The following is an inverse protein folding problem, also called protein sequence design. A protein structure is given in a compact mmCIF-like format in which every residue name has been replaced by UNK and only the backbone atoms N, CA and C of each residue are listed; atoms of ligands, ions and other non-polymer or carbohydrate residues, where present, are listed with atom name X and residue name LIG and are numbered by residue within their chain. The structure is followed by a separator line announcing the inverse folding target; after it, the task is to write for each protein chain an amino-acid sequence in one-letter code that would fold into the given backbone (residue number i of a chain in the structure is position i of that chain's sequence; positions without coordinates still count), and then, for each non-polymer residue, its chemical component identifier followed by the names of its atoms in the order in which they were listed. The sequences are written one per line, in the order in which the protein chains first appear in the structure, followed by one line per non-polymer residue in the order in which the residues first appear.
data_IF_554087494973
#
_entry.id   IF_554087494973
#
_cell.length_a   1.000
_cell.length_b   1.000
_cell.length_c   1.000
_cell.angle_alpha   90.00
_cell.angle_beta   90.00
_cell.angle_gamma   90.00
#
_symmetry.space_group_name_H-M   'P 1'
#
loop_
_entity.id
_entity.type
_entity.pdbx_description
1 polymer ?
#
# COMPACT_ATOMS: atom_id res chain seq x y z
N UNK A 1 3.35 18.48 30.75
CA UNK A 1 4.50 18.69 29.71
C UNK A 1 4.54 18.60 28.28
N UNK A 2 3.88 18.71 27.48
CA UNK A 2 4.06 18.66 25.85
C UNK A 2 5.38 18.21 25.71
N UNK A 3 6.43 16.73 25.37
CA UNK A 3 7.17 16.81 24.90
C UNK A 3 7.21 17.35 23.52
N UNK A 4 8.19 18.30 23.26
CA UNK A 4 8.15 18.46 21.51
C UNK A 4 9.03 16.89 21.04
N UNK A 5 8.03 16.53 20.38
CA UNK A 5 8.57 15.16 19.16
C UNK A 5 9.38 15.78 18.14
N UNK A 6 10.93 15.20 18.23
CA UNK A 6 11.85 15.47 17.41
C UNK A 6 12.47 14.49 16.64
N UNK A 7 12.99 14.43 15.97
CA UNK A 7 13.47 13.53 15.52
C UNK A 7 13.36 12.08 15.80
N UNK A 8 13.03 10.48 15.38
CA UNK A 8 13.17 9.66 16.26
C UNK A 8 14.49 9.41 16.60
N UNK A 9 14.54 8.83 17.69
CA UNK A 9 15.60 8.13 18.50
C UNK A 9 15.67 7.34 18.15
N UNK A 10 16.47 6.67 16.59
CA UNK A 10 17.08 5.13 16.64
C UNK A 10 17.98 4.88 17.24
N UNK A 11 18.22 3.39 17.70
CA UNK A 11 18.68 2.17 18.25
C UNK A 11 20.28 2.35 17.03
N UNK A 12 20.19 1.90 16.07
CA UNK A 12 20.84 2.10 14.53
C UNK A 12 20.98 2.91 14.03
N UNK A 13 21.39 4.18 14.42
CA UNK A 13 21.33 5.27 13.31
C UNK A 13 21.93 5.15 11.91
N UNK A 14 22.37 4.02 11.62
CA UNK A 14 22.91 3.51 10.40
C UNK A 14 22.06 3.47 9.32
N UNK A 15 20.96 2.89 9.80
CA UNK A 15 19.58 2.77 8.95
C UNK A 15 19.15 3.86 7.97
N UNK A 16 19.39 4.94 8.73
CA UNK A 16 18.72 6.48 8.36
C UNK A 16 19.89 7.19 7.36
N UNK A 17 19.38 6.77 5.95
CA UNK A 17 19.96 7.25 4.82
C UNK A 17 19.28 8.67 4.41
N UNK A 18 20.46 9.50 3.88
CA UNK A 18 19.88 11.00 3.57
C UNK A 18 20.15 11.25 1.96
N UNK A 19 20.78 9.98 1.80
CA UNK A 19 21.07 10.19 0.21
C UNK A 19 20.61 8.68 -0.80
N UNK A 20 20.59 9.18 -2.22
CA UNK A 20 19.71 8.02 -2.86
C UNK A 20 21.43 6.74 -3.23
N UNK A 21 20.30 5.81 -3.13
CA UNK A 21 21.40 4.54 -4.06
C UNK A 21 21.65 4.23 -4.85
N UNK A 22 22.52 4.56 -5.41
CA UNK A 22 22.87 4.35 -7.20
C UNK A 22 24.40 3.73 -7.34
N UNK A 23 24.21 2.00 -7.95
CA UNK A 23 25.18 1.04 -8.02
C UNK A 23 25.91 0.77 -6.76
N UNK A 24 25.19 0.69 -5.52
CA UNK A 24 25.83 0.13 -4.35
C UNK A 24 26.56 1.65 -3.88
N UNK A 25 26.30 2.68 -3.95
CA UNK A 25 26.96 4.16 -3.44
C UNK A 25 25.66 4.82 -3.25
N UNK A 26 26.10 5.37 -1.68
CA UNK A 26 25.34 7.08 -1.05
C UNK A 26 25.40 7.71 -2.23
N UNK A 27 24.79 8.63 -2.95
CA UNK A 27 25.10 9.44 -3.99
C UNK A 27 24.15 11.00 -3.39
N UNK A 28 24.26 11.90 -3.60
CA UNK A 28 23.70 13.13 -3.65
C UNK A 28 22.32 12.99 -5.11
N UNK A 29 21.45 13.69 -4.75
CA UNK A 29 20.75 13.81 -6.89
C UNK A 29 22.31 14.63 -7.77
N UNK A 30 21.85 14.08 -8.48
CA UNK A 30 22.68 15.41 -9.56
C UNK A 30 22.30 16.64 -9.57
N UNK A 31 21.23 17.05 -9.30
CA UNK A 31 20.63 18.53 -9.13
C UNK A 31 20.94 19.40 -8.20
N UNK A 32 22.01 18.16 -6.91
CA UNK A 32 22.36 19.11 -5.72
C UNK A 32 20.95 19.33 -4.63
N UNK A 33 20.00 19.15 -5.59
CA UNK A 33 18.72 19.61 -4.53
C UNK A 33 18.11 18.34 -3.46
N UNK A 34 17.45 18.88 -2.82
CA UNK A 34 16.94 18.26 -1.47
C UNK A 34 15.35 18.93 -1.57
N UNK A 35 14.19 17.94 -1.23
CA UNK A 35 13.02 18.49 -0.64
C UNK A 35 13.11 17.83 0.49
N UNK A 36 11.90 18.51 1.13
CA UNK A 36 11.44 18.18 2.41
C UNK A 36 10.63 17.67 2.37
N UNK A 37 10.50 16.57 3.58
CA UNK A 37 9.42 15.45 4.38
C UNK A 37 9.32 15.84 5.43
N UNK A 38 7.47 15.96 5.75
CA UNK A 38 6.66 16.68 6.66
C UNK A 38 6.40 15.06 7.29
N UNK A 39 6.41 15.32 8.61
CA UNK A 39 5.69 14.78 9.59
C UNK A 39 4.18 15.19 9.74
N UNK A 40 3.36 14.11 8.97
CA UNK A 40 2.23 14.42 9.19
C UNK A 40 1.19 14.75 10.27
N UNK A 41 1.85 14.18 11.79
CA UNK A 41 1.54 14.35 12.94
C UNK A 41 1.41 15.64 13.58
N UNK A 42 2.81 17.05 13.06
CA UNK A 42 2.63 18.37 13.73
C UNK A 42 2.53 18.83 12.19
N UNK A 43 2.90 18.71 11.00
CA UNK A 43 3.05 19.59 9.94
C UNK A 43 4.13 19.82 9.48
N UNK A 44 5.12 19.24 10.37
CA UNK A 44 6.80 20.25 10.24
C UNK A 44 7.43 19.41 9.76
N UNK A 45 8.43 19.73 8.84
CA UNK A 45 9.97 19.26 8.42
C UNK A 45 10.76 18.62 9.18
N UNK A 46 10.21 17.01 9.09
CA UNK A 46 11.42 16.63 9.84
C UNK A 46 12.91 16.12 9.45
N UNK A 47 12.72 15.69 7.97
CA UNK A 47 14.24 15.70 7.23
C UNK A 47 14.08 15.92 5.84
N UNK A 48 15.47 15.96 5.31
CA UNK A 48 15.11 16.27 3.63
C UNK A 48 15.68 15.09 3.05
N UNK A 49 15.50 14.75 2.00
CA UNK A 49 15.91 13.81 0.95
C UNK A 49 16.29 13.99 -0.33
N UNK A 50 17.14 13.33 -0.81
CA UNK A 50 17.60 14.07 -2.36
C UNK A 50 16.54 14.62 -3.49
N UNK A 51 16.64 15.13 -4.19
CA UNK A 51 15.66 15.38 -5.51
C UNK A 51 16.38 15.03 -6.57
N UNK A 52 15.74 13.88 -6.83
CA UNK A 52 16.60 12.84 -8.08
C UNK A 52 15.48 13.21 -9.16
N UNK A 53 16.00 13.58 -10.43
CA UNK A 53 15.38 14.37 -11.64
C UNK A 53 15.69 12.96 -13.06
N UNK A 54 15.26 13.30 -14.27
CA UNK A 54 15.75 12.24 -15.31
C UNK A 54 16.91 12.29 -15.61
N UNK A 55 18.33 13.30 -15.25
CA UNK A 55 19.15 13.16 -15.57
C UNK A 55 20.07 11.82 -14.40
N UNK A 56 19.40 11.26 -13.65
CA UNK A 56 19.55 10.42 -12.43
C UNK A 56 19.42 8.97 -12.99
N UNK A 57 18.60 8.96 -14.06
CA UNK A 57 17.70 7.74 -14.78
C UNK A 57 19.27 6.87 -15.23
N UNK A 58 19.61 7.62 -16.47
CA UNK A 58 20.54 6.92 -17.23
C UNK A 58 21.49 5.88 -16.56
N UNK A 59 22.26 6.59 -15.86
CA UNK A 59 23.49 6.06 -15.17
C UNK A 59 22.66 5.03 -13.93
N UNK A 60 21.90 5.02 -13.78
CA UNK A 60 21.21 4.28 -12.39
C UNK A 60 21.01 3.37 -13.52
N UNK A 61 19.93 3.29 -13.95
CA UNK A 61 19.17 1.92 -14.89
C UNK A 61 20.56 1.27 -15.83
N UNK A 62 21.61 1.95 -16.28
CA UNK A 62 22.82 1.34 -17.06
C UNK A 62 23.68 0.44 -16.05
N UNK A 63 24.09 0.85 -14.70
CA UNK A 63 24.20 0.49 -13.37
C UNK A 63 23.70 -0.98 -13.03
N UNK A 64 22.48 -1.07 -12.86
CA UNK A 64 21.62 -2.25 -12.91
C UNK A 64 21.36 -2.80 -14.07
N UNK A 65 21.42 -2.82 -15.62
CA UNK A 65 21.55 -3.43 -16.36
C UNK A 65 23.33 -4.55 -16.39
N UNK A 66 23.99 -3.76 -15.93
CA UNK A 66 25.42 -4.16 -15.73
C UNK A 66 25.26 -5.22 -14.52
N UNK A 67 25.16 -4.86 -13.32
CA UNK A 67 24.53 -6.04 -12.38
C UNK A 67 23.62 -7.06 -12.46
N UNK A 68 22.44 -6.85 -13.42
CA UNK A 68 21.86 -7.74 -13.95
C UNK A 68 22.80 -9.04 -14.89
N UNK A 69 23.55 -8.91 -15.19
CA UNK A 69 24.59 -9.76 -16.45
C UNK A 69 25.02 -10.67 -15.40
N UNK A 70 25.39 -10.19 -14.28
CA UNK A 70 26.36 -11.48 -13.52
C UNK A 70 24.88 -11.84 -12.27
N UNK A 71 24.22 -11.00 -11.96
CA UNK A 71 22.88 -11.48 -11.02
C UNK A 71 22.09 -12.61 -11.61
N UNK A 72 21.79 -12.74 -12.83
CA UNK A 72 20.73 -13.51 -13.79
C UNK A 72 21.01 -14.75 -13.28
N UNK A 73 22.57 -15.05 -13.80
CA UNK A 73 23.00 -15.81 -13.37
C UNK A 73 24.05 -16.88 -12.19
N UNK A 74 23.48 -15.87 -10.85
CA UNK A 74 23.51 -16.35 -9.44
C UNK A 74 22.75 -17.69 -9.07
N UNK A 75 23.52 -18.38 -8.34
CA UNK A 75 22.75 -19.54 -7.71
C UNK A 75 20.93 -19.08 -7.45
N UNK A 76 19.99 -19.49 -7.48
CA UNK A 76 19.02 -19.76 -6.59
C UNK A 76 19.45 -19.49 -5.21
N UNK A 77 19.27 -20.00 -4.43
CA UNK A 77 19.87 -20.23 -3.45
C UNK A 77 21.06 -19.68 -2.52
N UNK A 78 22.06 -18.72 -3.43
CA UNK A 78 22.74 -17.71 -3.02
C UNK A 78 21.65 -16.44 -2.69
N UNK A 79 20.75 -16.18 -4.09
CA UNK A 79 19.66 -15.19 -3.47
C UNK A 79 18.40 -15.66 -2.66
N UNK A 80 18.56 -16.88 -2.12
CA UNK A 80 17.61 -17.31 -1.12
C UNK A 80 18.04 -16.27 0.40
N UNK A 81 19.26 -16.92 0.61
CA UNK A 81 20.55 -16.49 1.60
C UNK A 81 20.44 -14.96 1.56
N UNK A 82 20.68 -14.30 0.72
CA UNK A 82 20.50 -12.76 0.92
C UNK A 82 19.12 -12.80 1.57
N UNK A 83 18.05 -12.96 0.53
CA UNK A 83 16.35 -12.38 0.94
C UNK A 83 16.51 -12.84 2.38
N UNK A 84 17.24 -13.98 3.15
CA UNK A 84 16.68 -14.23 4.55
C UNK A 84 17.81 -13.33 5.15
N UNK A 85 18.99 -13.39 4.92
CA UNK A 85 19.84 -12.15 5.70
C UNK A 85 19.43 -11.00 5.75
N UNK A 86 18.22 -10.39 4.45
CA UNK A 86 17.58 -9.32 4.75
C UNK A 86 16.30 -9.07 5.22
N UNK A 87 15.27 -10.36 5.75
CA UNK A 87 14.73 -10.55 6.68
C UNK A 87 15.26 -10.76 8.07
N UNK A 88 16.13 -11.18 8.07
CA UNK A 88 16.96 -10.92 9.80
C UNK A 88 17.08 -9.87 9.87
N UNK A 89 17.92 -8.50 9.08
CA UNK A 89 18.08 -7.44 9.68
C UNK A 89 16.95 -6.65 9.49
N UNK A 90 15.87 -6.83 8.64
CA UNK A 90 14.85 -6.03 8.97
C UNK A 90 14.05 -6.38 10.65
N UNK A 91 14.14 -7.52 10.70
CA UNK A 91 13.44 -7.95 11.95
C UNK A 91 14.60 -7.29 13.07
N UNK A 92 15.84 -7.42 13.15
CA UNK A 92 17.09 -6.99 14.15
C UNK A 92 16.84 -5.21 14.34
N UNK A 93 16.47 -4.17 13.50
CA UNK A 93 15.92 -3.28 13.20
C UNK A 93 14.26 -2.64 13.35
N UNK A 94 13.65 -3.52 13.43
CA UNK A 94 12.21 -3.20 13.37
C UNK A 94 11.22 -2.29 14.38
N UNK A 95 11.98 -2.04 15.51
CA UNK A 95 11.30 -1.06 16.33
C UNK A 95 11.67 0.18 15.54
N UNK A 96 13.01 0.40 14.68
CA UNK A 96 13.78 1.75 14.21
C UNK A 96 13.22 1.94 13.05
N UNK A 97 12.78 0.78 12.17
CA UNK A 97 11.66 0.77 11.24
C UNK A 97 10.14 1.61 11.32
N UNK A 98 9.81 1.18 12.33
CA UNK A 98 8.59 1.13 12.51
C UNK A 98 8.57 3.07 12.74
N UNK A 99 9.92 3.56 13.52
CA UNK A 99 9.84 4.94 13.90
C UNK A 99 9.69 6.02 12.84
N UNK A 100 10.59 5.25 11.96
CA UNK A 100 10.61 5.94 10.53
C UNK A 100 9.66 5.80 10.00
N UNK A 101 8.94 4.87 9.61
CA UNK A 101 7.46 4.34 9.08
C UNK A 101 6.30 5.59 10.05
N UNK A 102 6.42 5.67 10.69
CA UNK A 102 5.31 6.58 11.89
C UNK A 102 5.59 7.98 11.59
N UNK A 103 6.67 8.49 11.70
CA UNK A 103 7.55 9.60 10.69
C UNK A 103 6.98 10.30 9.86
N UNK A 104 7.04 9.06 8.95
CA UNK A 104 6.95 9.62 7.41
C UNK A 104 5.12 9.19 7.06
N UNK A 105 4.29 8.77 7.87
CA UNK A 105 2.87 8.34 7.19
C UNK A 105 2.00 9.07 8.65
N UNK A 106 2.58 8.69 9.47
CA UNK A 106 1.55 9.53 10.70
C UNK A 106 0.68 8.30 11.41
N UNK A 107 0.88 7.03 10.48
CA UNK A 107 0.48 6.10 11.31
C UNK A 107 0.60 5.59 13.03
N UNK A 108 -0.18 5.39 14.01
CA UNK A 108 0.27 4.90 15.10
C UNK A 108 1.59 3.62 15.27
N UNK A 109 2.66 3.92 15.58
CA UNK A 109 3.70 2.83 16.10
C UNK A 109 2.77 1.49 16.01
N UNK A 110 2.06 1.19 16.52
CA UNK A 110 1.77 -0.36 16.70
C UNK A 110 1.26 -0.53 15.14
N UNK A 111 0.67 0.08 14.44
CA UNK A 111 -0.02 0.02 13.04
C UNK A 111 1.33 -0.12 12.15
N UNK A 112 2.52 0.44 12.40
CA UNK A 112 4.05 0.61 11.56
C UNK A 112 4.38 -0.53 11.69
N UNK A 113 4.49 -0.75 13.09
CA UNK A 113 4.89 -2.42 13.94
C UNK A 113 4.50 -3.32 12.84
N UNK A 114 3.38 -3.38 13.17
CA UNK A 114 2.24 -4.38 12.43
C UNK A 114 2.53 -4.59 11.20
N UNK A 115 2.83 -3.46 10.13
CA UNK A 115 3.34 -3.39 8.80
C UNK A 115 4.46 -4.24 9.01
N UNK A 116 5.61 -4.05 9.68
CA UNK A 116 6.60 -5.13 9.53
C UNK A 116 6.36 -6.02 9.51
N UNK A 117 5.90 -6.50 10.69
CA UNK A 117 5.18 -8.24 10.98
C UNK A 117 4.37 -8.82 9.26
N UNK A 118 4.02 -8.09 8.65
CA UNK A 118 3.10 -8.30 7.79
C UNK A 118 4.26 -8.33 6.27
N UNK A 119 4.70 -7.56 6.41
CA UNK A 119 6.40 -7.23 5.33
C UNK A 119 7.28 -8.15 5.31
N UNK A 120 7.08 -8.57 6.31
CA UNK A 120 8.29 -10.08 6.47
C UNK A 120 8.32 -11.53 6.01
N UNK A 121 6.66 -11.15 5.81
CA UNK A 121 5.77 -12.50 5.32
C UNK A 121 6.48 -12.38 3.75
N UNK A 122 6.86 -11.31 3.29
CA UNK A 122 7.13 -11.40 1.80
C UNK A 122 8.54 -11.88 1.20
N UNK A 123 9.38 -11.09 2.38
CA UNK A 123 11.16 -11.64 2.09
C UNK A 123 10.92 -13.17 2.52
N UNK A 124 10.19 -14.02 3.66
CA UNK A 124 10.39 -15.04 4.06
C UNK A 124 9.78 -16.04 2.70
N UNK A 125 8.48 -16.04 2.20
CA UNK A 125 7.64 -16.11 1.19
C UNK A 125 8.76 -16.32 -0.04
N UNK A 126 9.22 -15.42 -0.32
CA UNK A 126 9.76 -15.25 -1.72
C UNK A 126 11.51 -15.74 -1.87
N UNK A 127 12.17 -15.52 -0.51
CA UNK A 127 13.00 -16.84 -0.25
C UNK A 127 13.23 -18.01 -0.88
N UNK A 128 11.84 -18.94 -0.18
CA UNK A 128 11.57 -20.20 -0.50
C UNK A 128 10.99 -20.13 -1.96
N UNK A 129 10.48 -19.17 -2.81
CA UNK A 129 10.17 -19.07 -3.88
C UNK A 129 11.33 -19.14 -5.14
N UNK A 130 12.67 -18.34 -4.58
CA UNK A 130 13.90 -18.11 -5.45
C UNK A 130 14.18 -19.77 -5.92
N UNK A 131 14.09 -20.93 -5.21
CA UNK A 131 14.46 -22.42 -5.30
C UNK A 131 13.71 -23.03 -5.97
N UNK A 132 12.46 -22.84 -6.39
CA UNK A 132 11.44 -22.93 -6.96
C UNK A 132 10.39 -22.53 -8.01
N UNK A 133 11.61 -21.72 -8.82
CA UNK A 133 11.36 -21.11 -10.56
C UNK A 133 11.66 -22.39 -11.19
N UNK A 134 10.33 -22.97 -11.26
CA UNK A 134 10.00 -24.17 -12.10
C UNK A 134 9.87 -24.13 -13.68
N UNK A 135 10.35 -24.88 -14.39
CA UNK A 135 9.90 -24.81 -16.22
C UNK A 135 8.86 -26.40 -16.28
N UNK A 136 8.93 -26.51 -17.34
CA UNK A 136 7.61 -27.95 -17.94
C UNK A 136 8.11 -28.26 -19.02
N UNK A 137 8.14 -29.84 -19.29
CA UNK A 137 8.12 -30.70 -20.28
C UNK A 137 6.93 -31.25 -20.68
N UNK A 138 6.82 -30.90 -21.87
CA UNK A 138 4.98 -31.21 -22.42
C UNK A 138 5.26 -32.39 -23.56
N UNK A 139 4.25 -33.47 -24.03
CA UNK A 139 4.11 -33.98 -25.19
C UNK A 139 2.98 -33.40 -26.25
N UNK A 140 3.86 -32.29 -26.85
CA UNK A 140 2.81 -31.87 -27.90
C UNK A 140 1.84 -32.78 -28.70
N UNK A 141 0.88 -32.55 -29.76
CA UNK A 141 0.34 -33.03 -30.54
C UNK A 141 0.69 -33.41 -31.47
N UNK A 142 2.10 -32.63 -32.19
CA UNK A 142 3.15 -33.13 -33.01
C UNK A 142 3.76 -34.31 -33.02
N UNK A 143 3.76 -35.70 -33.30
CA UNK A 143 4.75 -36.71 -33.30
C UNK A 143 6.38 -36.85 -33.01
N UNK A 144 6.59 -37.04 -32.10
CA UNK A 144 8.42 -37.38 -32.23
C UNK A 144 8.97 -35.66 -31.61
N UNK A 145 8.17 -35.02 -30.56
CA UNK A 145 8.76 -33.79 -30.42
C UNK A 145 8.60 -33.80 -28.89
N UNK A 146 9.34 -32.78 -28.38
CA UNK A 146 9.15 -32.32 -26.77
C UNK A 146 9.19 -31.00 -27.02
N UNK A 147 8.30 -30.59 -25.76
CA UNK A 147 8.87 -29.15 -25.37
C UNK A 147 8.94 -28.95 -24.00
N UNK A 148 10.55 -27.80 -23.85
CA UNK A 148 10.56 -27.76 -22.69
C UNK A 148 10.28 -26.23 -22.65
N UNK A 149 9.88 -25.93 -21.57
CA UNK A 149 9.72 -24.34 -20.64
C UNK A 149 11.08 -24.21 -19.99
N UNK A 150 11.95 -22.86 -19.89
CA UNK A 150 12.09 -22.86 -18.93
C UNK A 150 12.35 -21.29 -18.28
N UNK A 151 11.87 -21.04 -17.33
CA UNK A 151 11.49 -19.34 -16.51
C UNK A 151 13.09 -18.91 -16.98
N UNK A 152 12.89 -17.37 -17.27
CA UNK A 152 14.73 -16.66 -16.90
C UNK A 152 13.95 -15.22 -16.46
N UNK A 153 14.64 -14.38 -15.70
CA UNK A 153 14.97 -12.74 -15.49
C UNK A 153 14.55 -12.52 -16.34
N UNK A 154 13.99 -11.78 -16.36
CA UNK A 154 13.18 -10.12 -17.30
C UNK A 154 14.21 -9.43 -17.99
N UNK A 155 14.79 -8.86 -17.07
CA UNK A 155 15.85 -7.60 -16.67
C UNK A 155 15.89 -6.89 -16.11
N UNK A 156 16.05 -5.42 -15.48
CA UNK A 156 16.23 -4.20 -14.94
C UNK A 156 14.71 -4.30 -14.65
N UNK A 157 13.78 -4.30 -13.53
CA UNK A 157 12.43 -3.75 -12.96
C UNK A 157 12.68 -2.29 -12.54
N UNK A 158 11.52 -1.61 -12.90
CA UNK A 158 11.40 -0.67 -12.10
C UNK A 158 10.24 -0.28 -11.24
N UNK A 159 10.05 -0.13 -9.52
CA UNK A 159 9.02 -0.03 -9.23
C UNK A 159 8.73 1.37 -8.61
N UNK A 160 7.34 1.92 -8.67
CA UNK A 160 6.80 3.05 -8.36
C UNK A 160 5.71 2.65 -7.36
N UNK A 161 6.39 3.29 -6.10
CA UNK A 161 5.72 2.36 -4.97
C UNK A 161 4.83 3.91 -4.01
N UNK A 162 3.91 3.67 -3.55
CA UNK A 162 2.88 4.73 -2.72
C UNK A 162 3.73 4.85 -0.85
N UNK A 163 3.21 5.58 -0.33
CA UNK A 163 3.62 5.94 0.47
C UNK A 163 2.74 5.24 1.92
N UNK A 164 1.51 4.55 1.64
CA UNK A 164 0.49 4.21 2.74
C UNK A 164 1.58 2.40 3.35
N UNK A 165 2.13 2.27 2.80
CA UNK A 165 2.42 0.91 3.06
C UNK A 165 4.20 0.85 2.56
N UNK A 166 4.93 1.71 3.08
CA UNK A 166 6.14 1.76 2.26
C UNK A 166 6.99 1.00 2.27
N UNK A 167 7.04 -0.24 3.67
CA UNK A 167 7.74 -1.03 4.23
C UNK A 167 6.76 -2.62 2.91
N UNK A 168 5.98 -2.63 3.28
CA UNK A 168 5.23 -3.66 2.27
C UNK A 168 5.23 -3.67 1.19
N UNK A 169 5.01 -2.18 0.33
CA UNK A 169 5.09 -2.40 -1.01
C UNK A 169 6.12 -2.45 -1.63
N UNK A 170 7.46 -2.57 -0.57
CA UNK A 170 8.78 -2.56 -1.09
C UNK A 170 9.17 -3.85 -1.22
N UNK A 171 8.79 -4.77 0.01
CA UNK A 171 9.24 -6.04 0.33
C UNK A 171 8.46 -7.24 -1.09
N UNK A 172 6.78 -6.49 -1.23
CA UNK A 172 6.53 -7.75 -1.97
C UNK A 172 7.35 -7.40 -3.53
N UNK A 173 7.58 -6.47 -3.90
CA UNK A 173 8.13 -6.32 -5.69
C UNK A 173 9.66 -6.92 -5.94
N UNK A 174 10.06 -6.20 -4.61
CA UNK A 174 11.59 -6.01 -4.62
C UNK A 174 12.18 -7.96 -4.53
N UNK A 175 11.26 -8.39 -3.24
CA UNK A 175 11.55 -9.83 -2.84
C UNK A 175 11.43 -10.61 -4.14
N UNK A 176 10.26 -10.37 -4.63
CA UNK A 176 9.82 -10.75 -6.09
C UNK A 176 10.91 -11.03 -6.65
N UNK A 177 11.57 -9.94 -7.13
CA UNK A 177 11.91 -9.47 -8.38
C UNK A 177 13.64 -9.86 -8.36
N UNK A 178 14.18 -9.61 -6.82
CA UNK A 178 15.53 -10.03 -6.29
C UNK A 178 15.81 -11.60 -6.22
N UNK A 179 14.42 -12.32 -5.91
CA UNK A 179 14.60 -13.94 -5.78
C UNK A 179 14.51 -14.58 -7.33
N UNK A 180 13.74 -13.99 -8.43
CA UNK A 180 14.08 -14.46 -9.73
C UNK A 180 15.21 -14.32 -10.48
N UNK A 181 15.88 -13.59 -9.82
CA UNK A 181 17.48 -12.89 -10.59
C UNK A 181 17.22 -10.99 -11.39
N UNK A 182 16.29 -10.84 -11.28
CA UNK A 182 15.96 -9.48 -11.97
C UNK A 182 16.68 -8.25 -10.88
N UNK A 183 17.30 -7.51 -11.70
CA UNK A 183 17.72 -5.95 -10.63
C UNK A 183 16.44 -5.05 -10.54
N UNK A 184 16.51 -4.23 -9.61
CA UNK A 184 15.33 -3.78 -9.22
C UNK A 184 15.96 -2.12 -9.26
N UNK A 185 14.94 -0.94 -9.31
CA UNK A 185 15.48 0.00 -9.08
C UNK A 185 13.96 1.07 -8.96
N UNK A 186 13.87 1.22 -7.46
CA UNK A 186 13.21 2.16 -6.37
C UNK A 186 12.78 3.23 -7.06
N UNK A 187 11.82 3.54 -7.27
CA UNK A 187 11.29 5.35 -7.15
C UNK A 187 10.11 5.25 -5.81
N UNK A 188 10.58 5.42 -4.59
CA UNK A 188 9.35 5.74 -3.65
C UNK A 188 8.63 7.25 -3.27
N UNK A 189 7.40 7.06 -2.43
CA UNK A 189 6.67 8.23 -2.97
C UNK A 189 7.67 9.41 -1.99
N UNK A 190 7.08 10.45 -2.54
CA UNK A 190 7.95 11.80 -1.89
C UNK A 190 7.78 11.47 0.06
N UNK A 191 6.74 11.21 0.37
CA UNK A 191 6.08 11.30 1.43
C UNK A 191 7.00 10.15 2.34
N UNK A 192 7.60 9.32 1.60
CA UNK A 192 7.99 7.91 2.45
C UNK A 192 9.30 7.50 1.99
N UNK A 193 10.45 8.33 1.68
CA UNK A 193 11.85 7.95 1.33
C UNK A 193 12.17 7.43 2.25
N UNK A 194 12.68 7.71 3.58
CA UNK A 194 13.46 7.04 4.48
C UNK A 194 13.48 5.70 4.83
N UNK A 195 11.62 5.56 4.93
CA UNK A 195 11.79 3.94 4.86
C UNK A 195 12.40 3.06 3.79
N UNK A 196 12.17 3.42 2.50
CA UNK A 196 12.78 2.73 1.56
C UNK A 196 14.22 2.95 1.43
N UNK A 197 15.34 3.94 1.65
CA UNK A 197 16.32 4.25 2.33
C UNK A 197 16.95 3.06 3.26
N UNK A 198 16.21 3.09 4.25
CA UNK A 198 16.71 1.78 5.10
C UNK A 198 16.85 0.80 4.88
N UNK A 199 15.50 0.26 4.08
CA UNK A 199 15.80 -0.98 3.32
C UNK A 199 16.67 -1.38 2.25
N UNK A 200 16.98 0.13 1.47
CA UNK A 200 18.27 -0.11 1.18
C UNK A 200 19.41 -0.40 1.26
N UNK A 201 20.06 0.26 2.15
CA UNK A 201 20.87 -0.46 3.37
C UNK A 201 21.15 -1.53 4.00
N UNK A 202 19.84 -1.83 4.62
CA UNK A 202 19.95 -2.93 4.92
C UNK A 202 19.70 -4.26 3.88
N UNK A 203 19.63 -4.12 2.47
CA UNK A 203 19.70 -5.05 1.31
C UNK A 203 21.43 -4.77 1.16
N UNK A 204 22.11 -3.68 1.72
CA UNK A 204 23.20 -3.56 0.88
C UNK A 204 24.37 -5.20 2.34
N UNK A 205 24.06 -4.36 3.58
CA UNK A 205 24.48 -5.46 4.67
C UNK A 205 24.05 -6.98 4.28
N UNK A 206 22.92 -7.27 3.57
CA UNK A 206 22.21 -8.49 3.30
C UNK A 206 23.23 -9.06 2.22
N UNK A 207 23.99 -8.39 1.87
CA UNK A 207 25.37 -8.86 0.60
C UNK A 207 24.48 -8.85 -1.18
N UNK A 208 22.98 -8.22 -1.04
CA UNK A 208 23.31 -7.95 -2.46
C UNK A 208 24.23 -6.86 -2.90
N UNK A 209 24.69 -7.47 -4.41
CA UNK A 209 25.78 -7.15 -5.04
C UNK A 209 25.32 -5.21 -5.29
N UNK A 210 26.41 -4.95 -5.83
CA UNK A 210 26.01 -3.20 -6.34
C UNK A 210 25.40 -3.11 -7.47
N UNK A 211 24.34 -2.13 -7.87
CA UNK A 211 23.85 -1.94 -9.33
C UNK A 211 22.30 -3.51 -8.98
N UNK A 212 22.76 -4.07 -8.22
CA UNK A 212 20.76 -4.80 -7.75
C UNK A 212 19.59 -3.97 -7.06
N UNK A 213 20.08 -3.58 -6.32
CA UNK A 213 19.27 -2.67 -5.82
C UNK A 213 19.63 -1.29 -5.57
N UNK A 214 18.91 -0.33 -6.14
CA UNK A 214 18.99 0.77 -6.46
C UNK A 214 17.47 1.96 -5.72
N UNK A 215 18.06 2.78 -5.42
CA UNK A 215 16.46 3.94 -5.16
C UNK A 215 16.36 5.40 -5.60
N UNK A 216 16.32 6.23 -5.89
CA UNK A 216 15.91 7.23 -6.17
C UNK A 216 14.96 8.10 -5.71
N UNK A 217 15.16 8.44 -4.61
CA UNK A 217 13.78 9.43 -4.24
C UNK A 217 13.61 10.52 -4.99
N UNK A 218 12.57 11.53 -5.24
CA UNK A 218 12.49 12.49 -5.72
C UNK A 218 11.23 13.41 -4.89
N UNK A 219 10.94 14.92 -5.24
CA UNK A 219 10.17 15.69 -4.96
C UNK A 219 8.53 14.98 -5.83
N UNK A 220 7.60 15.96 -4.99
CA UNK A 220 6.14 15.52 -5.36
C UNK A 220 6.31 16.51 -7.05
N UNK A 221 7.43 17.64 -6.77
CA UNK A 221 7.18 18.00 -8.46
C UNK A 221 8.14 17.74 -9.54
N UNK A 222 9.07 17.17 -9.32
CA UNK A 222 9.33 15.89 -10.37
C UNK A 222 9.11 14.27 -10.31
N UNK A 223 7.91 14.01 -9.67
CA UNK A 223 7.49 12.56 -9.71
C UNK A 223 7.29 12.23 -10.71
N UNK A 224 6.67 13.11 -11.69
CA UNK A 224 6.05 12.61 -13.05
C UNK A 224 7.09 12.46 -13.99
N UNK A 225 8.23 13.65 -14.48
CA UNK A 225 9.85 13.57 -15.14
C UNK A 225 9.94 12.16 -14.99
N UNK A 226 10.96 12.23 -13.55
CA UNK A 226 11.51 11.04 -13.09
C UNK A 226 10.93 9.45 -13.23
N UNK A 227 9.49 9.26 -13.32
CA UNK A 227 9.13 8.31 -12.97
C UNK A 227 8.64 7.62 -14.81
N UNK A 228 8.52 8.62 -15.79
CA UNK A 228 8.28 8.98 -17.09
C UNK A 228 9.63 7.95 -17.74
N UNK A 229 10.93 8.88 -16.95
CA UNK A 229 12.21 8.94 -17.99
C UNK A 229 12.48 7.24 -17.32
N UNK A 230 11.99 6.68 -16.02
CA UNK A 230 12.35 5.29 -16.06
C UNK A 230 11.70 4.50 -16.55
N UNK A 231 10.68 4.65 -16.77
CA UNK A 231 9.51 3.95 -17.54
C UNK A 231 10.21 3.64 -18.80
N UNK A 232 10.31 4.84 -19.78
CA UNK A 232 10.80 4.89 -21.12
C UNK A 232 11.92 4.36 -21.45
N UNK A 233 12.84 4.06 -20.16
CA UNK A 233 14.83 3.47 -20.83
C UNK A 233 14.32 2.58 -21.34
N UNK A 234 15.18 2.45 -22.66
CA UNK A 234 14.82 1.02 -23.24
C UNK A 234 15.29 0.01 -22.52
N UNK A 235 16.21 -0.20 -21.69
CA UNK A 235 17.04 -1.19 -20.82
C UNK A 235 15.85 -1.70 -19.74
N UNK A 236 14.90 -0.61 -19.67
CA UNK A 236 13.77 -1.25 -18.77
C UNK A 236 12.94 -2.25 -19.24
N UNK A 237 12.47 -3.36 -18.67
CA UNK A 237 11.77 -4.69 -19.24
C UNK A 237 10.34 -4.61 -18.95
N UNK A 238 10.58 -4.24 -17.34
CA UNK A 238 9.42 -4.24 -16.61
C UNK A 238 9.03 -3.06 -15.72
N UNK A 239 7.57 -2.45 -15.46
CA UNK A 239 7.44 -1.53 -14.31
C UNK A 239 6.35 -2.58 -13.66
N UNK A 240 6.29 -1.79 -12.61
CA UNK A 240 5.15 -2.21 -11.25
C UNK A 240 4.97 -0.69 -10.51
N UNK A 241 3.76 -0.64 -10.86
CA UNK A 241 3.13 0.49 -10.15
C UNK A 241 2.23 0.04 -9.13
N UNK A 242 2.23 0.83 -7.67
CA UNK A 242 0.96 0.41 -6.81
C UNK A 242 0.58 2.26 -6.40
N UNK A 243 -0.85 2.42 -7.00
CA UNK A 243 -1.07 3.96 -6.27
C UNK A 243 -2.92 4.14 -7.55
N UNK A 244 -3.04 5.42 -7.39
CA UNK A 244 -4.01 5.66 -7.97
C UNK A 244 -4.47 5.58 -9.51
N UNK A 245 -5.65 4.90 -9.44
CA UNK A 245 -5.94 4.33 -10.82
C UNK A 245 -5.70 5.44 -12.30
N UNK A 246 -5.62 6.54 -11.67
CA UNK A 246 -5.13 7.74 -13.01
C UNK A 246 -4.08 7.35 -13.27
N UNK A 247 -3.61 7.64 -12.20
CA UNK A 247 -1.73 7.77 -12.46
C UNK A 247 -1.21 5.80 -13.07
N UNK A 248 -2.37 4.66 -12.59
CA UNK A 248 -1.93 3.85 -13.09
C UNK A 248 -2.51 3.71 -14.80
N UNK A 249 -3.07 4.25 -15.08
CA UNK A 249 -3.88 4.45 -16.67
C UNK A 249 -2.62 5.20 -17.31
N UNK A 250 -1.68 6.11 -17.02
CA UNK A 250 -0.71 7.04 -17.32
C UNK A 250 0.50 6.19 -17.41
N UNK A 251 0.72 5.36 -15.99
CA UNK A 251 2.06 4.50 -16.39
C UNK A 251 1.36 3.22 -17.44
N UNK A 252 0.59 2.64 -17.36
CA UNK A 252 0.25 1.72 -18.52
C UNK A 252 0.34 2.42 -20.29
N UNK A 253 -0.15 3.68 -20.39
CA UNK A 253 -0.10 3.97 -21.81
C UNK A 253 2.04 4.41 -21.77
N UNK A 254 2.32 4.98 -20.77
CA UNK A 254 4.12 4.85 -20.99
C UNK A 254 4.57 3.35 -21.18
N UNK A 255 4.12 2.36 -20.84
CA UNK A 255 5.01 0.89 -20.92
C UNK A 255 4.56 0.60 -22.22
N UNK A 256 3.57 0.81 -22.60
CA UNK A 256 3.17 0.34 -23.64
C UNK A 256 3.59 0.56 -25.47
N UNK A 257 4.37 2.18 -24.93
CA UNK A 257 4.99 2.43 -26.48
C UNK A 257 6.54 1.71 -26.51
N UNK A 258 6.84 0.82 -25.36
CA UNK A 258 8.16 0.10 -25.20
C UNK A 258 7.53 -1.34 -25.04
N UNK A 259 6.30 -1.75 -25.30
CA UNK A 259 6.15 -3.52 -24.95
C UNK A 259 6.33 -3.61 -23.80
N UNK A 260 6.85 -2.80 -22.58
CA UNK A 260 7.19 -3.33 -21.26
C UNK A 260 6.09 -4.43 -20.64
N UNK A 261 6.58 -5.41 -19.89
CA UNK A 261 5.84 -5.90 -18.98
C UNK A 261 5.43 -4.92 -18.00
N UNK A 262 3.77 -5.03 -17.79
CA UNK A 262 3.43 -3.71 -16.83
C UNK A 262 2.46 -4.66 -15.61
N UNK A 263 2.86 -4.67 -14.21
CA UNK A 263 1.75 -4.94 -13.24
C UNK A 263 1.27 -3.53 -12.51
N UNK A 264 -0.17 -3.51 -12.72
CA UNK A 264 -0.65 -2.58 -12.13
C UNK A 264 -1.45 -2.97 -10.17
N UNK A 265 -1.41 -2.38 -9.31
CA UNK A 265 -2.18 -2.48 -8.34
C UNK A 265 -2.50 -1.23 -7.67
N UNK A 266 -3.92 -0.48 -8.45
CA UNK A 266 -4.66 0.49 -8.13
C UNK A 266 -5.75 0.44 -7.07
N UNK A 267 -6.38 2.02 -7.49
CA UNK A 267 -7.41 2.08 -6.40
C UNK A 267 -8.64 1.29 -5.70
N UNK A 268 -8.98 1.07 -4.40
CA UNK A 268 -10.36 0.17 -4.35
C UNK A 268 -11.40 1.56 -3.75
N UNK A 269 -12.62 0.98 -3.98
CA UNK A 269 -14.13 1.53 -3.02
C UNK A 269 -14.54 0.17 -2.78
N UNK A 270 -13.89 -0.44 -1.61
CA UNK A 270 -14.34 -1.79 -1.88
C UNK A 270 -15.70 -1.83 -0.81
N UNK A 271 -16.26 -2.79 -0.90
CA UNK A 271 -17.81 -3.03 -0.43
C UNK A 271 -17.51 -3.88 1.00
N UNK A 272 -18.63 -3.60 1.89
CA UNK A 272 -18.58 -4.26 2.88
C UNK A 272 -19.70 -4.61 3.16
N UNK A 273 -20.46 -5.82 3.25
CA UNK A 273 -22.23 -6.49 3.65
C UNK A 273 -22.31 -6.84 4.43
N UNK A 274 -23.17 -6.16 5.24
CA UNK A 274 -23.88 -6.89 6.76
C UNK A 274 -24.98 -7.66 6.72
N UNK A 275 -25.41 -9.09 6.33
CA UNK A 275 -26.74 -9.44 6.08
C UNK A 275 -27.29 -9.81 7.55
N UNK A 276 -28.74 -9.74 7.88
CA UNK A 276 -29.52 -10.21 8.98
C UNK A 276 -28.81 -10.83 10.05
N UNK A 277 -28.52 -12.22 9.17
CA UNK A 277 -28.16 -13.19 10.29
C UNK A 277 -26.75 -13.33 10.34
N UNK A 278 -25.95 -12.01 10.60
CA UNK A 278 -24.53 -11.70 10.27
C UNK A 278 -24.38 -12.02 12.24
N UNK A 279 -23.01 -12.29 12.52
CA UNK A 279 -22.33 -12.11 13.53
C UNK A 279 -22.33 -10.58 13.85
N UNK A 280 -22.76 -9.32 14.08
CA UNK A 280 -22.99 -7.96 14.33
C UNK A 280 -21.41 -7.47 14.90
N UNK A 281 -21.03 -8.30 16.53
CA UNK A 281 -19.99 -7.75 16.67
C UNK A 281 -19.13 -8.12 16.00
N UNK A 282 -18.52 -9.11 15.62
CA UNK A 282 -17.57 -9.33 14.72
C UNK A 282 -17.48 -8.56 13.01
N UNK A 283 -18.80 -8.48 12.40
CA UNK A 283 -18.42 -7.76 11.24
C UNK A 283 -17.72 -6.36 11.67
N UNK A 284 -18.71 -5.87 12.86
CA UNK A 284 -18.10 -4.59 13.36
C UNK A 284 -16.66 -4.76 13.75
N UNK A 285 -16.16 -5.56 14.12
CA UNK A 285 -14.84 -5.73 14.73
C UNK A 285 -14.06 -5.75 13.29
N UNK A 286 -14.36 -6.45 12.43
CA UNK A 286 -13.45 -6.43 10.97
C UNK A 286 -13.62 -5.25 10.98
N UNK A 287 -14.54 -4.53 10.50
CA UNK A 287 -14.55 -3.15 10.07
C UNK A 287 -13.77 -1.97 10.59
N UNK A 288 -13.86 -1.99 11.85
CA UNK A 288 -12.75 -1.40 12.97
C UNK A 288 -11.44 -1.60 12.28
N UNK A 289 -10.81 -2.86 12.57
CA UNK A 289 -9.59 -3.27 11.59
C UNK A 289 -9.59 -2.78 10.56
N UNK A 290 -10.17 -3.03 9.16
CA UNK A 290 -10.03 -2.31 7.95
C UNK A 290 -10.21 -0.76 7.61
N UNK A 291 -11.13 -0.45 9.09
CA UNK A 291 -11.66 1.21 8.25
C UNK A 291 -10.95 2.13 8.62
N UNK A 292 -10.42 1.63 10.32
CA UNK A 292 -9.76 3.26 11.24
C UNK A 292 -8.08 2.78 10.72
N UNK A 293 -7.37 1.56 10.54
CA UNK A 293 -6.03 1.34 10.17
C UNK A 293 -5.99 2.59 9.28
N UNK A 294 -4.55 3.11 9.58
CA UNK A 294 -3.90 4.11 8.41
C UNK A 294 -4.71 5.15 8.32
N UNK A 295 -5.74 5.76 9.34
CA UNK A 295 -6.96 6.52 8.94
C UNK A 295 -7.64 6.42 7.67
N UNK A 296 -8.09 4.68 7.14
CA UNK A 296 -8.41 4.47 6.45
C UNK A 296 -7.67 4.81 4.95
N UNK A 297 -6.94 4.65 4.86
CA UNK A 297 -5.27 5.05 3.67
C UNK A 297 -5.33 4.09 3.35
N UNK A 298 -5.55 3.04 3.15
CA UNK A 298 -5.44 1.32 2.41
C UNK A 298 -6.35 0.95 0.99
N UNK A 299 -5.52 1.06 0.10
CA UNK A 299 -7.22 0.46 -0.99
C UNK A 299 -7.90 -0.63 -0.64
N UNK A 300 -7.30 -1.38 0.39
CA UNK A 300 -8.79 -2.64 0.71
C UNK A 300 -9.33 -1.94 1.73
N UNK A 301 -9.31 -0.79 1.88
CA UNK A 301 -10.52 -0.19 3.11
C UNK A 301 -11.42 -0.32 2.23
N UNK A 302 -11.96 -0.65 3.57
CA UNK A 302 -13.90 -0.70 3.73
C UNK A 302 -14.62 0.78 3.42
N UNK A 303 -15.45 0.76 2.49
CA UNK A 303 -15.84 2.53 2.03
C UNK A 303 -16.97 2.29 2.28
N UNK A 304 -17.65 1.50 1.35
CA UNK A 304 -19.04 1.31 1.28
C UNK A 304 -19.68 0.07 1.95
N UNK A 305 -20.13 0.51 3.17
CA UNK A 305 -20.61 -0.11 3.94
C UNK A 305 -21.84 -0.70 3.81
N UNK A 306 -22.57 -1.64 3.29
CA UNK A 306 -24.02 -1.86 2.96
C UNK A 306 -24.32 -2.93 4.17
N UNK A 307 -25.48 -2.07 4.65
CA UNK A 307 -25.81 -3.16 5.90
C UNK A 307 -27.91 -3.31 5.13
N UNK A 308 -28.04 -4.59 5.95
CA UNK A 308 -29.02 -5.02 5.96
C UNK A 308 -30.04 -4.20 6.28
N UNK A 309 -31.17 -4.43 6.37
CA UNK A 309 -32.74 -3.31 6.72
C UNK A 309 -32.54 -3.59 8.40
N UNK A 310 -32.54 -4.98 8.68
CA UNK A 310 -32.99 -5.79 9.94
C UNK A 310 -32.05 -5.06 11.31
N UNK A 311 -30.98 -5.13 10.79
CA UNK A 311 -29.72 -5.07 11.20
C UNK A 311 -29.31 -3.59 10.92
N UNK A 312 -29.64 -2.91 10.73
CA UNK A 312 -29.39 -1.59 10.15
C UNK A 312 -28.70 -0.73 11.66
N UNK A 313 -30.14 -0.29 11.96
CA UNK A 313 -30.23 0.40 13.20
C UNK A 313 -28.93 0.03 14.39
N UNK A 314 -29.54 -1.31 14.83
CA UNK A 314 -27.88 -2.09 15.53
C UNK A 314 -26.89 -2.02 15.47
N UNK A 315 -26.31 -2.64 14.19
CA UNK A 315 -25.16 -2.19 14.02
C UNK A 315 -24.51 -0.65 13.85
N UNK A 316 -25.25 0.25 12.83
CA UNK A 316 -24.67 1.60 13.54
C UNK A 316 -24.58 2.23 15.13
N UNK A 317 -25.31 1.41 15.73
CA UNK A 317 -24.42 1.45 17.14
C UNK A 317 -23.54 0.81 17.63
N UNK A 318 -23.34 -0.03 17.25
CA UNK A 318 -22.52 -1.06 17.93
C UNK A 318 -21.18 -0.38 17.18
N UNK A 319 -21.20 0.03 15.49
CA UNK A 319 -20.11 0.42 15.25
C UNK A 319 -19.87 2.36 15.61
N UNK A 320 -20.74 2.91 16.02
CA UNK A 320 -20.42 4.04 16.66
C UNK A 320 -20.00 4.05 18.15
N UNK A 321 -20.08 3.44 18.82
CA UNK A 321 -19.62 3.16 20.37
C UNK A 321 -18.35 2.63 20.00
N UNK A 322 -17.82 1.98 19.54
CA UNK A 322 -16.49 1.40 19.06
C UNK A 322 -15.49 2.55 18.55
N UNK A 323 -15.96 3.33 17.76
CA UNK A 323 -15.74 4.37 16.90
C UNK A 323 -15.38 5.49 18.02
N UNK A 324 -15.99 5.59 18.90
CA UNK A 324 -15.64 6.74 19.94
C UNK A 324 -14.90 6.32 20.81
N UNK A 325 -14.29 5.28 21.03
CA UNK A 325 -13.09 4.55 21.44
C UNK A 325 -11.62 5.10 21.16
N UNK A 326 -11.66 5.16 19.80
CA UNK A 326 -10.66 5.79 19.07
C UNK A 326 -10.08 7.12 19.78
N UNK A 327 -8.25 7.02 20.01
CA UNK A 327 -7.74 7.77 20.55
C UNK A 327 -7.10 8.50 19.57
N UNK A 328 -7.35 10.07 19.18
CA UNK A 328 -6.78 10.64 17.98
C UNK A 328 -5.23 11.33 18.60
N UNK A 329 -4.41 11.27 17.93
CA UNK A 329 -2.91 11.77 18.16
C UNK A 329 -2.00 11.59 17.47
N UNK A 330 -0.91 12.37 17.38
CA UNK A 330 0.53 11.97 16.81
C UNK A 330 0.77 10.45 16.84
N UNK A 331 1.22 9.87 16.40
CA UNK A 331 1.42 8.69 15.69
C UNK A 331 2.53 7.49 16.27
N UNK A 332 3.77 8.74 17.08
CA UNK A 332 4.87 8.28 18.06
C UNK A 332 3.98 8.55 19.78
N UNK A 333 2.70 9.03 19.74
CA UNK A 333 2.81 9.17 21.11
C UNK A 333 1.83 8.20 21.47
N UNK A 334 2.06 7.40 22.88
CA UNK A 334 1.57 6.29 23.41
C UNK A 334 0.38 6.38 23.55
N UNK A 335 -0.25 5.36 23.76
CA UNK A 335 -2.00 4.90 23.14
C UNK A 335 -2.85 5.61 22.23
N UNK A 336 -2.22 6.54 21.98
CA UNK A 336 -2.71 7.12 20.09
C UNK A 336 -3.15 5.61 18.94
N UNK A 337 -4.59 5.47 18.59
CA UNK A 337 -5.04 4.42 17.80
C UNK A 337 -5.50 5.09 16.64
N UNK A 338 -5.77 6.28 16.51
CA UNK A 338 -5.58 6.71 15.07
C UNK A 338 -5.08 7.93 14.96
N UNK A 339 -4.12 7.64 13.79
CA UNK A 339 -2.87 9.14 13.73
C UNK A 339 -3.99 10.14 12.60
N UNK A 340 -3.13 10.91 12.10
CA UNK A 340 -3.35 11.38 11.03
C UNK A 340 -3.33 11.25 9.49
N UNK A 341 -4.41 12.14 8.75
CA UNK A 341 -3.61 11.32 7.27
C UNK A 341 -2.00 11.94 6.97
N UNK A 342 -1.71 11.36 5.51
CA UNK A 342 -0.55 11.61 4.87
C UNK A 342 -0.13 12.90 4.64
N UNK A 343 -1.12 13.51 3.94
CA UNK A 343 -1.40 14.49 3.38
C UNK A 343 -2.34 15.57 3.50
N UNK A 344 -1.92 16.55 3.64
CA UNK A 344 -3.03 18.18 3.95
C UNK A 344 -4.06 18.23 2.58
N UNK A 345 -3.97 17.20 1.42
CA UNK A 345 -5.37 17.21 0.38
C UNK A 345 -6.22 16.24 0.54
N UNK A 346 -5.58 15.29 1.32
CA UNK A 346 -6.62 14.08 1.79
C UNK A 346 -7.24 14.48 2.82
N UNK A 347 -7.62 16.20 3.66
CA UNK A 347 -8.28 16.40 4.36
C UNK A 347 -9.70 17.22 3.56
N UNK A 348 -9.06 17.90 2.83
CA UNK A 348 -9.77 18.79 1.30
C UNK A 348 -11.04 17.28 0.94
N UNK A 349 -10.41 16.43 0.44
CA UNK A 349 -11.29 15.71 0.02
C UNK A 349 -12.06 14.89 0.79
N UNK A 350 -11.71 14.71 2.20
CA UNK A 350 -12.45 14.16 3.47
C UNK A 350 -13.72 15.16 3.58
N UNK A 351 -13.60 16.26 3.53
CA UNK A 351 -14.54 17.78 3.85
C UNK A 351 -15.45 17.41 2.67
N UNK A 352 -15.05 17.05 1.48
CA UNK A 352 -15.56 17.20 -0.31
C UNK A 352 -17.13 16.10 0.44
N UNK A 353 -16.36 15.14 0.21
CA UNK A 353 -17.01 13.63 0.55
C UNK A 353 -18.53 14.08 1.69
N UNK A 354 -17.86 14.85 2.87
CA UNK A 354 -18.91 14.62 3.98
C UNK A 354 -19.49 16.03 3.65
N UNK A 355 -19.38 16.65 3.08
CA UNK A 355 -20.77 17.57 2.69
C UNK A 355 -21.26 17.28 1.37
N UNK A 356 -21.17 16.89 0.07
CA UNK A 356 -22.10 15.99 -0.63
C UNK A 356 -22.73 15.00 0.18
N UNK A 357 -22.69 14.25 0.86
CA UNK A 357 -23.33 13.57 1.20
C UNK A 357 -24.46 13.86 2.20
N UNK A 358 -24.11 14.94 3.08
CA UNK A 358 -25.10 15.82 3.73
C UNK A 358 -25.85 16.60 2.77
N UNK A 359 -25.65 17.25 2.13
CA UNK A 359 -26.40 17.68 0.72
C UNK A 359 -27.15 16.91 0.14
N UNK A 360 -26.95 15.78 0.21
CA UNK A 360 -27.78 14.51 -0.27
C UNK A 360 -28.46 13.98 0.38
N UNK A 361 -28.83 14.14 1.56
CA UNK A 361 -29.73 13.40 2.77
C UNK A 361 -28.72 12.49 4.01
N UNK A 362 -27.50 12.27 3.55
CA UNK A 362 -26.81 11.40 4.40
C UNK A 362 -26.83 12.49 5.90
N UNK A 363 -26.84 11.37 6.70
CA UNK A 363 -26.26 12.12 8.18
C UNK A 363 -25.45 11.88 8.79
N UNK A 364 -24.37 12.81 9.36
CA UNK A 364 -22.98 12.65 10.15
C UNK A 364 -23.63 12.25 11.33
N UNK A 365 -23.63 11.03 11.97
CA UNK A 365 -23.76 10.55 13.40
C UNK A 365 -22.48 10.38 14.17
N UNK A 366 -21.54 10.54 13.34
CA UNK A 366 -20.18 10.60 14.18
C UNK A 366 -19.18 11.60 13.71
N UNK A 367 -18.00 12.41 14.18
CA UNK A 367 -17.84 12.92 13.73
C UNK A 367 -17.49 14.06 12.69
N UNK A 368 -16.76 14.39 11.56
CA UNK A 368 -17.40 15.10 9.76
C UNK A 368 -16.38 16.27 9.88
N UNK A 369 -15.33 16.50 11.13
CA UNK A 369 -14.56 17.48 11.06
C UNK A 369 -13.17 17.36 10.90
N UNK A 370 -12.71 18.38 10.01
CA UNK A 370 -11.33 18.54 10.16
C UNK A 370 -10.58 19.50 11.03
N UNK A 371 -10.26 18.42 12.11
CA UNK A 371 -8.92 18.90 13.32
C UNK A 371 -7.97 20.00 13.33
N UNK A 372 -7.18 19.71 11.86
CA UNK A 372 -6.03 20.47 11.38
C UNK A 372 -5.89 21.94 11.81
N UNK A 373 -5.13 22.64 12.38
CA UNK A 373 -4.92 24.15 12.89
C UNK A 373 -6.20 23.79 14.33
N UNK A 374 -6.64 23.20 14.96
CA UNK A 374 -7.30 23.02 15.66
C UNK A 374 -6.26 23.05 17.00
N UNK A 375 -6.49 23.59 18.41
CA UNK A 375 -5.83 23.24 19.79
C UNK A 375 -5.65 21.73 19.67
N UNK A 376 -3.91 21.70 19.99
CA UNK A 376 -3.73 20.34 19.87
C UNK A 376 -3.76 19.51 18.95
N UNK A 377 -4.18 20.13 17.47
CA UNK A 377 -3.83 19.07 16.18
C UNK A 377 -3.83 20.18 15.02
N UNK A 378 -2.00 20.11 15.10
CA UNK A 378 -1.12 21.37 13.89
C UNK A 378 -1.23 20.11 13.03
N UNK A 379 -1.20 18.87 12.94
CA UNK A 379 -0.82 17.93 11.91
C UNK A 379 -2.06 17.81 11.26
N UNK A 380 -2.24 16.71 10.18
CA UNK A 380 -3.56 16.56 9.36
C UNK A 380 -4.49 15.78 9.89
N UNK A 381 -5.35 16.58 10.71
CA UNK A 381 -6.06 15.46 11.60
C UNK A 381 -7.18 15.71 11.17
N UNK A 382 -8.21 14.76 11.12
CA UNK A 382 -9.74 14.18 10.45
C UNK A 382 -10.40 13.34 11.57
N UNK A 383 -11.66 13.56 12.30
CA UNK A 383 -12.34 12.79 13.21
C UNK A 383 -12.34 11.72 12.26
N UNK A 384 -12.63 10.59 12.92
CA UNK A 384 -13.15 9.41 12.53
C UNK A 384 -14.68 9.77 12.16
N UNK A 385 -15.16 9.03 11.04
CA UNK A 385 -16.88 10.00 10.56
C UNK A 385 -17.68 8.67 10.22
N UNK A 386 -18.59 9.02 11.00
CA UNK A 386 -19.38 7.76 10.18
C UNK A 386 -20.62 8.60 9.83
N UNK A 387 -21.77 8.04 8.80
CA UNK A 387 -22.08 8.64 7.40
C UNK A 387 -23.18 7.86 7.67
N UNK A 388 -24.76 8.09 7.67
CA UNK A 388 -25.79 7.27 7.33
C UNK A 388 -26.56 7.65 6.96
N UNK A 389 -27.61 6.70 6.11
CA UNK A 389 -28.69 7.13 5.10
C UNK A 389 -28.14 7.54 3.78
N UNK A 390 -26.64 6.83 3.72
CA UNK A 390 -26.06 7.50 2.54
C UNK A 390 -26.90 6.58 1.27
N UNK A 391 -26.73 7.16 0.40
CA UNK A 391 -26.95 6.99 -1.16
C UNK A 391 -26.28 6.84 -2.29
N UNK A 392 -26.49 5.88 -3.60
CA UNK A 392 -25.61 5.72 -4.81
C UNK A 392 -26.24 6.91 -5.47
N UNK A 393 -24.76 7.56 -5.88
CA UNK A 393 -24.77 8.60 -6.25
C UNK A 393 -24.07 9.61 -6.01
N UNK A 394 -23.55 9.43 -4.21
CA UNK A 394 -22.98 10.24 -3.65
C UNK A 394 -21.53 10.24 -3.72
N UNK A 395 -20.57 11.41 -3.91
CA UNK A 395 -19.24 11.29 -3.89
C UNK A 395 -18.48 10.22 -3.39
N UNK A 396 -18.96 9.90 -2.15
CA UNK A 396 -18.60 8.74 -1.16
C UNK A 396 -18.82 7.44 -1.70
N UNK A 397 -20.02 6.88 -2.29
CA UNK A 397 -20.22 5.81 -3.04
C UNK A 397 -19.41 5.20 -4.66
N UNK A 398 -18.87 6.62 -5.02
CA UNK A 398 -18.40 6.23 -6.23
C UNK A 398 -16.92 6.58 -6.59
N UNK A 399 -16.17 7.48 -5.77
CA UNK A 399 -14.70 7.69 -5.51
C UNK A 399 -14.31 7.15 -4.13
N UNK A 400 -12.84 6.72 -3.87
CA UNK A 400 -11.89 5.89 -3.47
C UNK A 400 -11.89 7.12 -2.15
N UNK A 401 -12.29 6.99 -0.83
CA UNK A 401 -12.39 7.96 0.10
C UNK A 401 -10.42 8.29 0.70
N UNK A 402 -10.47 7.35 1.09
CA UNK A 402 -8.63 7.31 1.34
C UNK A 402 -8.75 7.96 2.81
N UNK A 403 -8.95 7.94 3.25
CA UNK A 403 -9.55 9.12 4.59
C UNK A 403 -10.39 8.49 5.48
N UNK A 404 -10.46 8.81 7.05
CA UNK A 404 -10.79 8.74 8.17
C UNK A 404 -12.62 8.54 8.39
N UNK A 405 -13.22 8.21 7.22
CA UNK A 405 -14.46 8.53 6.65
C UNK A 405 -15.19 7.57 6.08
N UNK A 406 -16.89 6.91 6.77
CA UNK A 406 -17.22 5.70 6.01
C UNK A 406 -18.53 5.87 6.20
N UNK A 407 -19.46 5.26 5.06
CA UNK A 407 -20.59 5.58 4.54
C UNK A 407 -21.50 4.37 5.13
N UNK A 408 -22.66 4.04 5.77
CA UNK A 408 -23.47 2.64 5.42
C UNK A 408 -24.75 3.04 4.91
N UNK A 409 -25.07 2.44 4.00
CA UNK A 409 -26.19 2.21 3.18
C UNK A 409 -27.33 1.14 3.23
N UNK A 410 -28.62 1.30 3.38
CA UNK A 410 -29.13 0.46 4.20
C UNK A 410 -29.76 -0.37 2.56
N UNK A 411 -29.84 -1.44 2.80
CA UNK A 411 -30.83 -2.22 1.43
C UNK A 411 -31.81 -3.38 1.84
N UNK A 412 -32.59 -3.92 1.33
CA UNK A 412 -33.29 -4.67 1.30
C UNK A 412 -33.01 -6.15 1.11
N UNK A 413 -32.72 -6.43 -0.33
CA UNK A 413 -32.59 -7.55 -1.22
C UNK A 413 -31.21 -7.87 -0.90
N UNK A 414 -30.52 -9.36 -1.45
CA UNK A 414 -29.10 -9.48 -1.40
C UNK A 414 -28.97 -9.28 -3.07
N UNK A 415 -29.85 -9.56 -3.85
CA UNK A 415 -29.74 -8.92 -5.15
C UNK A 415 -29.15 -7.55 -5.13
N UNK A 416 -29.76 -6.81 -4.71
CA UNK A 416 -29.69 -4.87 -4.76
C UNK A 416 -28.37 -4.99 -3.77
N UNK A 417 -27.96 -5.37 -3.10
CA UNK A 417 -26.44 -5.17 -2.34
C UNK A 417 -25.34 -5.90 -3.10
N UNK A 418 -25.65 -6.99 -3.77
CA UNK A 418 -24.54 -7.03 -4.80
C UNK A 418 -24.93 -6.30 -6.19
N UNK A 419 -25.51 -5.69 -6.42
CA UNK A 419 -25.70 -4.88 -7.66
C UNK A 419 -24.97 -3.67 -7.44
N UNK A 420 -24.96 -3.28 -6.18
CA UNK A 420 -24.86 -2.09 -5.42
C UNK A 420 -22.98 -2.28 -5.25
N UNK A 421 -22.64 -3.62 -5.03
CA UNK A 421 -21.15 -3.68 -4.70
C UNK A 421 -20.42 -3.77 -5.72
N UNK A 422 -20.88 -4.60 -6.64
CA UNK A 422 -20.56 -4.77 -8.45
C UNK A 422 -20.28 -2.90 -8.63
N UNK A 423 -20.98 -1.99 -8.49
CA UNK A 423 -21.58 -0.77 -9.30
C UNK A 423 -20.17 0.03 -9.21
N UNK A 424 -19.06 -0.43 -9.53
CA UNK A 424 -17.68 0.77 -9.49
C UNK A 424 -17.10 -0.14 -10.08
N UNK A 425 -15.88 0.96 -11.10
CA UNK A 425 -14.75 0.56 -11.88
C UNK A 425 -13.67 0.21 -11.40
N UNK A 426 -13.66 -0.22 -9.71
CA UNK A 426 -12.78 -0.91 -9.43
C UNK A 426 -12.73 -2.51 -8.80
N UNK A 427 -12.11 -3.26 -8.50
CA UNK A 427 -12.15 -4.81 -8.39
C UNK A 427 -11.42 -4.98 -7.82
N UNK A 428 -10.61 -4.78 -6.43
CA UNK A 428 -9.65 -4.85 -5.44
C UNK A 428 -10.14 -5.90 -4.29
N UNK A 429 -10.90 -5.68 -3.69
CA UNK A 429 -11.65 -6.14 -2.69
C UNK A 429 -13.22 -6.03 -2.29
N UNK A 430 -14.15 -7.11 -1.68
CA UNK A 430 -15.08 -7.03 -0.91
C UNK A 430 -14.89 -7.59 0.01
N UNK A 431 -15.78 -7.56 1.07
CA UNK A 431 -16.50 -8.30 2.39
C UNK A 431 -17.45 -8.36 2.50
N UNK A 432 -17.83 -9.78 2.98
CA UNK A 432 -19.62 -9.74 3.65
C UNK A 432 -19.27 -10.38 4.56
N UNK A 433 -20.45 -10.39 5.61
CA UNK A 433 -21.05 -11.40 6.92
C UNK A 433 -22.23 -11.70 6.63
N UNK A 434 -22.13 -13.71 7.05
CA UNK A 434 -23.42 -14.11 6.86
C UNK A 434 -22.69 -15.33 7.60
N UNK A 435 -24.31 -15.98 8.07
CA UNK A 435 -23.95 -17.55 8.43
C UNK A 435 -25.19 -18.35 7.68
N UNK A 436 -25.13 -18.01 6.44
CA UNK A 436 -25.97 -18.63 5.60
C UNK A 436 -24.86 -19.11 4.07
N UNK A 437 -24.52 -20.38 4.46
CA UNK A 437 -23.43 -21.19 3.54
C UNK A 437 -23.83 -21.15 2.18
N UNK A 438 -24.92 -21.07 1.67
CA UNK A 438 -25.65 -20.93 0.14
C UNK A 438 -25.11 -19.75 0.01
N UNK A 439 -25.81 -18.72 0.63
CA UNK A 439 -25.19 -17.36 0.34
C UNK A 439 -23.81 -17.15 0.20
N UNK A 440 -22.82 -17.81 1.08
CA UNK A 440 -21.66 -17.49 0.98
C UNK A 440 -20.49 -18.26 -0.22
N UNK A 441 -21.60 -19.05 -0.82
CA UNK A 441 -20.98 -19.27 -2.52
C UNK A 441 -21.86 -18.11 -3.27
N UNK A 442 -22.67 -17.97 -3.68
CA UNK A 442 -23.56 -17.30 -4.50
C UNK A 442 -22.29 -15.99 -4.10
N UNK A 443 -21.92 -15.41 -3.31
CA UNK A 443 -21.25 -13.82 -3.01
C UNK A 443 -19.92 -14.45 -3.25
N UNK A 444 -19.65 -15.37 -3.21
CA UNK A 444 -17.62 -15.57 -3.75
C UNK A 444 -17.94 -15.57 -5.50
N UNK A 445 -19.02 -16.09 -5.77
CA UNK A 445 -19.18 -16.46 -7.03
C UNK A 445 -19.51 -14.81 -7.55
N UNK A 446 -20.45 -13.71 -7.37
CA UNK A 446 -21.31 -12.83 -7.85
C UNK A 446 -20.75 -11.46 -7.64
N UNK A 447 -19.46 -11.75 -6.47
CA UNK A 447 -18.84 -10.22 -5.84
C UNK A 447 -17.73 -10.16 -6.75
N UNK A 448 -17.56 -9.26 -7.75
CA UNK A 448 -16.38 -8.84 -9.10
C UNK A 448 -15.56 -8.49 -8.18
N UNK A 449 -14.32 -8.77 -7.74
CA UNK A 449 -13.40 -8.90 -6.46
C UNK A 449 -12.24 -9.28 -7.05
N UNK A 450 -10.99 -9.16 -6.77
CA UNK A 450 -9.54 -10.11 -6.96
C UNK A 450 -9.64 -10.77 -5.52
N UNK A 451 -10.06 -9.94 -4.60
CA UNK A 451 -10.04 -10.61 -2.82
C UNK A 451 -11.48 -10.30 -2.14
N UNK A 452 -11.87 -11.30 -1.40
CA UNK A 452 -13.32 -11.13 -0.85
C UNK A 452 -12.63 -12.12 0.15
N UNK A 453 -13.07 -10.90 1.54
CA UNK A 453 -13.04 -11.46 3.03
C UNK A 453 -15.21 -11.96 2.89
N UNK A 454 -14.70 -13.01 4.05
CA UNK A 454 -15.66 -13.56 4.66
C UNK A 454 -15.36 -13.97 5.48
N UNK A 455 -16.54 -13.83 6.94
CA UNK A 455 -17.55 -14.14 8.47
C UNK A 455 -16.22 -14.84 9.12
N UNK A 456 -14.97 -14.14 9.24
CA UNK A 456 -13.96 -14.91 10.09
C UNK A 456 -13.22 -14.15 10.93
N UNK A 457 -13.06 -14.52 11.67
CA UNK A 457 -12.02 -14.23 13.19
C UNK A 457 -10.68 -13.50 12.74
N UNK A 458 -10.29 -14.00 11.65
CA UNK A 458 -8.98 -13.68 11.40
C UNK A 458 -9.24 -13.48 9.37
N UNK A 459 -8.62 -12.24 8.79
CA UNK A 459 -8.45 -11.95 7.69
C UNK A 459 -7.92 -13.25 6.70
N UNK A 460 -8.93 -13.98 6.45
CA UNK A 460 -8.66 -15.31 5.27
C UNK A 460 -8.84 -14.41 4.07
N UNK A 461 -8.08 -14.05 3.07
CA UNK A 461 -7.87 -13.24 2.12
C UNK A 461 -7.74 -14.35 1.05
N UNK A 462 -9.23 -14.67 -0.03
CA UNK A 462 -9.04 -15.93 -0.69
C UNK A 462 -8.50 -15.11 -1.93
N UNK A 463 -7.09 -15.02 -2.78
CA UNK A 463 -6.65 -14.11 -3.61
C UNK A 463 -7.30 -14.95 -4.67
N UNK A 464 -8.17 -14.57 -5.36
CA UNK A 464 -7.87 -14.99 -6.93
C UNK A 464 -7.03 -14.31 -8.03
N UNK A 465 -6.01 -14.77 -8.04
CA UNK A 465 -5.00 -14.63 -9.15
C UNK A 465 -5.65 -14.65 -10.41
N UNK A 466 -6.00 -13.58 -10.92
CA UNK A 466 -6.27 -13.59 -12.47
C UNK A 466 -4.69 -13.74 -13.08
N UNK A 467 -4.44 -14.31 -14.36
CA UNK A 467 -3.59 -14.92 -15.02
C UNK A 467 -2.97 -13.44 -16.03
#
# INVERSE_FOLDING_TARGET
MRSRLTTPQLNNPNIFKTQALVNGEWVDSKSGKKFDVVDPGNGKVWAQAPDCTPDDTDATVKAAHEAFQTFKKSNPKTRAQCLLKWDQLIRDNRDDLAKIVTYETGKPLAESQGELDYALGFTWWFAGEAERVQGTIQTPSAPNRRVFTVKQPIGVAVALVPWNFPIAMILRKAGAALAAGCTMIVKPSPETPFSVLSLAYLAQEAGFAKGVFSVLPTSLANTPALSESLCRHPLVKKVTFTGSTRVGKLVAKICSDGLKKCTLELGGNCPFLVFDDANLEQAANALMALKWRHAGQACITANRVYVQKGVYSKFTEILSEKTKALKIGHGATEGTTLGPVTTDRSLDKAEAQVADAEKQGGKVVLGGKKLHGTEGYEGYFFEPTIITGAKEGMLISREETFAPVLALFEFAEEKEAVGWANDTSMGLASYFFTKDVDRTWRLLEDLEAGMIGMTLVSLVVICGVWY
#
